data_IF_637846878507
#
_entry.id   IF_637846878507
#
_cell.length_a   1.000
_cell.length_b   1.000
_cell.length_c   1.000
_cell.angle_alpha   90.00
_cell.angle_beta   90.00
_cell.angle_gamma   90.00
#
_symmetry.space_group_name_H-M   'P 1'
#
loop_
_entity.id
_entity.type
_entity.pdbx_description
1 polymer ?
#
# COMPACT_ATOMS: atom_id res chain seq x y z
N UNK A 1 -53.30 11.74 -71.68
CA UNK A 1 -52.01 11.69 -71.11
C UNK A 1 -51.51 10.15 -70.31
N UNK A 2 -50.20 9.76 -70.62
CA UNK A 2 -49.86 8.28 -70.17
C UNK A 2 -48.79 8.96 -69.49
N UNK A 3 -48.67 9.08 -67.98
CA UNK A 3 -47.16 9.02 -67.31
C UNK A 3 -46.33 7.56 -67.51
N UNK A 4 -45.38 7.43 -68.15
CA UNK A 4 -44.20 6.76 -68.34
C UNK A 4 -43.48 6.74 -66.47
N UNK A 5 -43.46 5.69 -66.22
CA UNK A 5 -42.47 5.37 -64.49
C UNK A 5 -40.96 5.05 -64.89
N UNK A 6 -40.24 6.18 -64.66
CA UNK A 6 -38.62 6.23 -64.68
C UNK A 6 -38.48 4.67 -63.95
N UNK A 7 -37.68 4.56 -64.17
CA UNK A 7 -36.80 2.97 -63.37
C UNK A 7 -35.89 2.89 -62.38
N UNK A 8 -36.61 2.57 -61.17
CA UNK A 8 -36.00 2.19 -60.10
C UNK A 8 -35.22 1.29 -59.96
N UNK A 9 -34.38 0.71 -61.05
CA UNK A 9 -33.65 -0.26 -60.93
C UNK A 9 -32.05 0.06 -60.84
N UNK A 10 -31.39 1.52 -61.02
CA UNK A 10 -30.19 1.94 -60.81
C UNK A 10 -30.14 2.05 -59.31
N UNK A 11 -30.90 2.32 -58.02
CA UNK A 11 -30.43 2.44 -56.75
C UNK A 11 -30.43 1.02 -56.03
N UNK A 12 -30.38 -0.17 -56.40
CA UNK A 12 -30.68 -1.36 -55.57
C UNK A 12 -28.71 -1.57 -55.68
N UNK A 13 -27.72 -1.28 -56.18
CA UNK A 13 -26.82 -1.51 -56.11
C UNK A 13 -25.79 -0.93 -55.53
N UNK A 14 -26.36 0.72 -55.21
CA UNK A 14 -25.92 1.61 -54.02
C UNK A 14 -26.36 1.20 -52.44
N UNK A 15 -27.29 0.63 -52.47
CA UNK A 15 -27.97 0.63 -51.13
C UNK A 15 -27.13 -0.36 -50.80
N UNK A 16 -26.49 -1.70 -51.47
CA UNK A 16 -25.55 -2.44 -51.16
C UNK A 16 -24.34 -1.87 -50.46
N UNK A 17 -24.04 -1.40 -51.55
CA UNK A 17 -22.43 -0.89 -50.75
C UNK A 17 -22.90 0.18 -49.85
N UNK A 18 -23.34 0.79 -49.49
CA UNK A 18 -23.74 1.88 -48.36
C UNK A 18 -23.94 1.23 -47.07
N UNK A 19 -24.48 0.02 -47.11
CA UNK A 19 -25.14 -1.03 -45.82
C UNK A 19 -23.59 -1.84 -45.44
N UNK A 20 -23.11 -1.66 -46.52
CA UNK A 20 -21.40 -2.58 -46.30
C UNK A 20 -20.44 -1.62 -45.47
N UNK A 21 -20.64 -0.50 -45.96
CA UNK A 21 -19.72 0.65 -45.10
C UNK A 21 -20.20 0.96 -44.26
N UNK A 22 -21.57 0.76 -43.93
CA UNK A 22 -22.21 0.96 -42.67
C UNK A 22 -21.61 -0.07 -41.82
N UNK A 23 -22.25 -1.34 -41.95
CA UNK A 23 -21.59 -2.93 -41.24
C UNK A 23 -20.01 -2.60 -40.74
N UNK A 24 -19.70 -2.37 -41.66
CA UNK A 24 -18.22 -2.17 -41.96
C UNK A 24 -17.58 -1.32 -40.34
N UNK A 25 -18.22 0.00 -40.60
CA UNK A 25 -17.61 0.86 -39.43
C UNK A 25 -18.15 0.86 -38.40
N UNK A 26 -19.66 0.22 -37.85
CA UNK A 26 -20.26 -0.85 -36.79
C UNK A 26 -19.52 -1.57 -36.59
N UNK A 27 -18.80 -2.73 -37.08
CA UNK A 27 -17.61 -3.62 -36.76
C UNK A 27 -16.50 -3.26 -36.17
N UNK A 28 -15.95 -2.18 -37.18
CA UNK A 28 -14.75 -1.60 -36.22
C UNK A 28 -14.92 -0.43 -35.11
N UNK A 29 -16.65 0.21 -34.95
CA UNK A 29 -16.62 0.72 -33.55
C UNK A 29 -16.50 -0.30 -32.67
N UNK A 30 -17.33 -1.67 -32.81
CA UNK A 30 -17.75 -2.41 -32.07
C UNK A 30 -16.52 -3.11 -31.34
N UNK A 31 -15.29 -3.53 -32.40
CA UNK A 31 -13.67 -4.37 -32.25
C UNK A 31 -12.88 -3.23 -31.18
N UNK A 32 -13.36 -2.18 -31.08
CA UNK A 32 -12.84 -1.01 -30.43
C UNK A 32 -13.24 -0.93 -29.16
N UNK A 33 -14.96 -1.17 -29.23
CA UNK A 33 -15.70 -1.31 -27.57
C UNK A 33 -15.20 -2.68 -26.94
N UNK A 34 -14.44 -3.69 -27.35
CA UNK A 34 -14.01 -4.99 -27.04
C UNK A 34 -12.85 -4.79 -26.62
N UNK A 35 -11.95 -4.14 -26.97
CA UNK A 35 -10.51 -3.72 -26.91
C UNK A 35 -10.51 -2.92 -25.06
N UNK A 36 -11.25 -1.97 -25.64
CA UNK A 36 -11.91 -0.51 -24.24
C UNK A 36 -12.35 -1.55 -22.99
N UNK A 37 -13.28 -2.59 -23.24
CA UNK A 37 -14.21 -3.36 -22.18
C UNK A 37 -12.55 -4.43 -21.56
N UNK A 38 -11.96 -5.25 -22.63
CA UNK A 38 -10.87 -6.08 -22.06
C UNK A 38 -9.24 -4.53 -21.10
N UNK A 39 -9.28 -3.78 -22.05
CA UNK A 39 -8.42 -3.40 -21.49
C UNK A 39 -8.59 -2.19 -19.80
N UNK A 40 -10.30 -2.29 -20.03
CA UNK A 40 -10.96 -1.47 -18.18
C UNK A 40 -10.67 -2.29 -17.96
N UNK A 41 -10.89 -3.86 -17.66
CA UNK A 41 -11.27 -4.96 -16.82
C UNK A 41 -9.76 -5.45 -16.31
N UNK A 42 -8.91 -4.99 -17.22
CA UNK A 42 -7.41 -5.52 -16.55
C UNK A 42 -7.01 -4.23 -15.58
N UNK A 43 -7.39 -3.42 -16.17
CA UNK A 43 -6.49 -2.08 -15.04
C UNK A 43 -7.67 -1.76 -13.74
N UNK A 44 -9.12 -2.46 -13.79
CA UNK A 44 -9.88 -2.14 -12.87
C UNK A 44 -9.61 -3.77 -11.71
N UNK A 45 -9.45 -4.93 -12.32
CA UNK A 45 -8.35 -6.00 -11.63
C UNK A 45 -7.27 -5.79 -11.23
N UNK A 46 -6.21 -4.79 -11.58
CA UNK A 46 -5.26 -3.79 -10.62
C UNK A 46 -5.06 -3.27 -10.07
N UNK A 47 -6.54 -2.31 -10.07
CA UNK A 47 -6.86 -1.35 -8.74
C UNK A 47 -7.42 -2.36 -7.61
N UNK A 48 -8.62 -3.41 -7.94
CA UNK A 48 -8.77 -3.71 -6.88
C UNK A 48 -7.57 -4.32 -6.21
N UNK A 49 -6.85 -4.84 -6.61
CA UNK A 49 -5.88 -5.51 -5.90
C UNK A 49 -4.86 -4.87 -5.41
N UNK A 50 -4.29 -3.38 -5.70
CA UNK A 50 -3.94 -2.43 -4.86
C UNK A 50 -4.73 -2.12 -3.82
N UNK A 51 -6.15 -1.30 -3.71
CA UNK A 51 -7.05 -1.20 -2.64
C UNK A 51 -7.08 -1.90 -1.41
N UNK A 52 -6.98 -3.84 -2.01
CA UNK A 52 -6.82 -4.89 -1.01
C UNK A 52 -5.71 -4.74 -0.51
N UNK A 53 -4.72 -4.18 -1.49
CA UNK A 53 -3.05 -4.38 -0.82
C UNK A 53 -3.13 -3.26 0.63
N UNK A 54 -3.71 -1.85 0.14
CA UNK A 54 -3.73 -0.51 1.04
C UNK A 54 -4.33 -0.96 2.17
N UNK A 55 -5.95 -1.44 2.12
CA UNK A 55 -6.66 -2.06 2.87
C UNK A 55 -6.01 -2.96 4.16
N UNK A 56 -4.65 -4.17 3.28
CA UNK A 56 -4.31 -4.90 4.35
C UNK A 56 -2.85 -4.02 5.06
N UNK A 57 -2.40 -3.27 4.56
CA UNK A 57 -1.73 -1.92 4.87
C UNK A 57 -2.44 -0.96 6.29
N UNK A 58 -3.40 -0.89 6.48
CA UNK A 58 -4.51 -0.43 7.05
C UNK A 58 -4.53 -0.96 8.23
N UNK A 59 -4.36 -2.09 8.27
CA UNK A 59 -4.60 -2.89 9.45
C UNK A 59 -3.19 -3.50 9.66
N UNK A 60 -2.18 -3.50 9.22
CA UNK A 60 -0.77 -3.68 9.97
C UNK A 60 -0.48 -2.07 10.47
N UNK A 61 -0.61 -1.11 10.03
CA UNK A 61 -0.91 0.15 10.65
C UNK A 61 -1.02 0.44 12.16
N UNK A 62 -2.70 -0.40 12.32
CA UNK A 62 -3.44 0.12 13.59
C UNK A 62 -2.53 -1.23 14.37
N UNK A 63 -1.62 -2.47 13.75
CA UNK A 63 -1.08 -3.52 14.97
C UNK A 63 0.41 -2.75 15.34
N UNK A 64 0.98 -2.16 14.28
CA UNK A 64 2.02 -1.26 14.29
C UNK A 64 2.15 -0.25 15.38
N UNK A 65 0.92 0.38 15.74
CA UNK A 65 0.58 1.32 16.89
C UNK A 65 0.33 0.50 17.78
N UNK A 66 -0.83 -0.16 18.18
CA UNK A 66 -0.81 -1.38 19.44
C UNK A 66 0.75 -1.68 19.77
N UNK A 67 1.57 -2.35 18.71
CA UNK A 67 2.66 -2.95 19.45
C UNK A 67 3.73 -1.77 19.97
N UNK A 68 4.08 -0.64 19.24
CA UNK A 68 4.64 0.56 19.59
C UNK A 68 4.58 0.88 21.05
N UNK A 69 2.88 0.81 21.05
CA UNK A 69 2.69 1.41 22.50
C UNK A 69 2.77 0.53 23.61
N UNK A 70 3.07 -0.80 23.34
CA UNK A 70 3.41 -2.35 24.09
C UNK A 70 4.48 -2.09 24.33
N UNK A 71 5.47 -1.84 23.08
CA UNK A 71 6.74 -1.53 23.14
C UNK A 71 7.39 -1.02 24.38
N UNK A 72 6.83 0.52 24.35
CA UNK A 72 7.37 1.67 24.95
C UNK A 72 6.93 1.47 26.64
N UNK A 73 5.94 0.71 26.64
CA UNK A 73 5.36 0.80 28.49
C UNK A 73 6.16 -0.45 29.12
N UNK A 74 6.48 -1.38 28.30
CA UNK A 74 7.51 -2.46 28.48
C UNK A 74 8.70 -2.36 29.03
N UNK A 75 9.28 -1.06 29.22
CA UNK A 75 10.04 -0.42 29.42
C UNK A 75 11.29 -1.08 28.07
N UNK A 76 10.54 -0.91 26.76
CA UNK A 76 11.42 -1.24 25.43
C UNK A 76 11.28 -0.16 24.89
N UNK A 77 11.66 0.82 25.02
CA UNK A 77 12.00 2.14 24.21
C UNK A 77 12.94 2.31 23.64
N UNK A 78 14.48 1.94 24.49
CA UNK A 78 15.35 2.30 23.68
C UNK A 78 15.76 0.36 23.35
N UNK A 79 15.16 -0.73 23.81
CA UNK A 79 15.59 -1.54 23.49
C UNK A 79 15.00 -1.99 21.81
N UNK A 80 15.63 -2.74 21.00
CA UNK A 80 15.29 -3.36 20.11
C UNK A 80 14.46 -4.50 20.25
N UNK A 81 13.50 -4.84 19.35
CA UNK A 81 12.84 -6.02 19.18
C UNK A 81 12.69 -6.33 18.13
N UNK A 82 13.44 -7.87 17.93
CA UNK A 82 14.22 -8.53 16.80
C UNK A 82 12.90 -9.09 15.65
N UNK A 83 13.31 -8.57 14.57
CA UNK A 83 12.40 -8.57 13.30
C UNK A 83 10.59 -7.82 13.60
N UNK A 84 11.01 -6.77 14.47
CA UNK A 84 9.59 -5.83 15.04
C UNK A 84 9.76 -4.37 15.24
N UNK A 85 10.69 -4.09 16.28
CA UNK A 85 11.17 -2.97 16.68
C UNK A 85 12.60 -2.57 16.35
N UNK A 86 13.01 -1.39 15.96
CA UNK A 86 14.23 -0.65 16.46
C UNK A 86 13.99 0.45 16.85
N UNK A 87 14.73 0.71 18.25
CA UNK A 87 14.51 2.05 19.13
C UNK A 87 15.65 2.64 18.52
N UNK A 88 16.32 2.98 17.48
CA UNK A 88 16.82 3.99 16.70
C UNK A 88 16.65 4.19 15.29
N UNK A 89 16.86 5.32 14.17
CA UNK A 89 16.82 4.97 12.91
C UNK A 89 18.06 4.26 12.45
N UNK A 90 18.11 3.39 11.45
CA UNK A 90 18.79 2.58 10.71
C UNK A 90 19.57 3.38 9.84
N UNK A 91 20.83 3.62 9.46
CA UNK A 91 21.57 4.57 8.58
C UNK A 91 21.60 3.84 7.06
N UNK A 92 22.03 2.45 7.09
CA UNK A 92 22.17 1.57 6.28
C UNK A 92 20.78 1.44 5.66
N UNK A 93 20.32 1.51 4.39
CA UNK A 93 19.24 1.60 3.52
C UNK A 93 19.33 0.85 2.03
N UNK A 94 18.45 -0.11 1.98
CA UNK A 94 18.52 -0.72 0.41
C UNK A 94 18.01 1.00 -0.71
N UNK A 95 17.72 -0.02 -2.02
CA UNK A 95 17.56 1.18 -2.93
C UNK A 95 15.93 1.30 -2.74
N UNK A 96 15.54 1.01 -2.20
CA UNK A 96 13.88 1.36 -1.80
C UNK A 96 13.83 2.20 -1.01
N UNK A 97 15.16 2.87 0.49
CA UNK A 97 15.13 3.18 1.12
C UNK A 97 14.64 3.03 2.84
N UNK A 98 14.68 2.05 2.80
CA UNK A 98 14.30 0.70 3.59
C UNK A 98 15.84 0.45 4.51
N UNK A 99 15.51 -0.45 5.78
CA UNK A 99 16.83 -0.46 6.36
C UNK A 99 17.37 -1.98 6.03
N UNK A 100 18.27 -2.23 5.76
CA UNK A 100 19.20 -3.55 4.91
C UNK A 100 19.54 -4.58 5.93
N UNK A 101 19.07 -3.76 7.23
CA UNK A 101 19.18 -4.91 8.41
C UNK A 101 17.65 -5.98 8.83
N UNK A 102 16.81 -5.57 7.89
CA UNK A 102 15.61 -5.99 8.16
C UNK A 102 16.06 -7.50 7.29
N UNK A 103 15.33 -8.67 7.65
CA UNK A 103 15.12 -10.10 7.26
C UNK A 103 13.65 -10.09 7.14
N UNK A 104 13.41 -9.79 6.13
CA UNK A 104 11.90 -10.06 5.78
C UNK A 104 11.29 -11.28 5.86
N UNK A 105 12.02 -12.37 5.34
CA UNK A 105 11.36 -13.83 5.90
C UNK A 105 11.27 -14.28 7.46
N UNK A 106 12.35 -13.33 8.90
CA UNK A 106 12.09 -13.42 9.67
C UNK A 106 10.78 -12.58 10.78
N UNK A 107 10.35 -12.00 9.51
CA UNK A 107 9.46 -10.60 10.65
C UNK A 107 8.02 -11.49 10.52
N UNK A 108 7.03 -10.99 11.45
CA UNK A 108 6.27 -11.91 11.38
C UNK A 108 5.17 -11.76 10.29
N UNK A 109 4.65 -12.62 10.11
CA UNK A 109 3.29 -12.40 9.28
C UNK A 109 1.98 -12.93 9.43
N UNK A 110 1.21 -11.96 9.39
CA UNK A 110 -0.24 -11.76 9.75
C UNK A 110 -0.92 -11.49 8.59
N UNK A 111 -2.59 -12.35 8.90
CA UNK A 111 -3.54 -12.41 7.44
C UNK A 111 -4.04 -11.06 7.76
N UNK A 112 -5.40 -10.84 6.67
CA UNK A 112 -5.61 -9.57 6.86
C UNK A 112 -6.91 -9.59 8.27
N UNK A 113 -7.48 -10.76 8.54
CA UNK A 113 -7.77 -10.72 10.18
C UNK A 113 -6.60 -10.32 11.21
N UNK A 114 -5.55 -10.28 11.17
CA UNK A 114 -4.66 -10.21 12.47
C UNK A 114 -4.04 -11.76 12.62
N UNK A 115 -4.61 -12.49 12.35
CA UNK A 115 -4.21 -13.92 12.67
C UNK A 115 -2.63 -13.96 12.17
N UNK A 116 -1.77 -14.32 12.96
CA UNK A 116 -0.45 -15.35 12.72
C UNK A 116 -0.22 -16.09 12.15
N UNK A 117 -0.04 -15.89 10.86
CA UNK A 117 0.43 -17.53 10.03
C UNK A 117 2.02 -17.46 10.19
N UNK A 118 2.36 -18.62 9.64
CA UNK A 118 4.12 -19.55 10.00
C UNK A 118 5.04 -18.96 8.56
N UNK A 119 4.14 -18.88 7.56
CA UNK A 119 4.58 -18.15 6.46
C UNK A 119 4.23 -17.29 5.35
N UNK A 120 4.80 -16.06 5.14
CA UNK A 120 4.17 -14.99 4.13
C UNK A 120 4.80 -15.23 2.96
N UNK A 121 5.54 -16.49 2.55
CA UNK A 121 5.95 -16.61 1.24
C UNK A 121 5.43 -17.96 0.74
N UNK A 122 4.11 -18.63 1.17
CA UNK A 122 2.92 -19.21 0.58
C UNK A 122 2.30 -18.12 -0.52
N UNK A 123 2.41 -18.43 -1.75
CA UNK A 123 1.00 -18.02 -2.79
C UNK A 123 0.09 -18.66 -3.07
N UNK A 124 -1.18 -18.59 -1.85
CA UNK A 124 -2.49 -19.12 -1.78
C UNK A 124 -3.62 -18.59 -2.20
N UNK A 125 -3.10 -17.40 -2.54
CA UNK A 125 -4.66 -16.50 -2.96
C UNK A 125 -4.86 -15.37 -1.87
N UNK A 126 -4.26 -15.33 -0.79
CA UNK A 126 -4.65 -14.47 0.28
C UNK A 126 -3.40 -13.40 0.44
N UNK A 127 -3.79 -12.48 0.98
CA UNK A 127 -2.66 -11.45 1.29
C UNK A 127 -1.99 -11.42 2.58
N UNK A 128 -0.98 -11.13 2.56
CA UNK A 128 -0.01 -11.91 3.74
C UNK A 128 0.60 -10.28 4.23
N UNK A 129 0.82 -9.91 5.61
CA UNK A 129 1.11 -8.52 5.77
C UNK A 129 2.31 -8.72 7.01
N UNK A 130 3.06 -8.44 6.69
CA UNK A 130 4.62 -7.65 7.47
C UNK A 130 4.71 -6.43 7.33
N UNK A 131 5.43 -6.22 9.38
CA UNK A 131 5.57 -4.80 9.21
C UNK A 131 6.80 -4.77 10.07
N UNK A 132 7.93 -3.79 10.27
CA UNK A 132 8.47 -3.32 10.78
C UNK A 132 8.26 -1.72 11.53
N UNK A 133 8.48 -1.35 13.02
CA UNK A 133 8.75 -0.26 13.49
C UNK A 133 9.94 0.25 13.64
N UNK A 134 10.74 1.50 13.30
CA UNK A 134 11.31 2.39 13.62
C UNK A 134 11.16 3.35 14.46
N UNK A 135 11.71 4.07 15.55
CA UNK A 135 11.62 5.15 16.46
C UNK A 135 12.96 5.79 15.55
N UNK A 136 12.34 7.37 15.19
CA UNK A 136 13.13 8.28 14.25
C UNK A 136 13.98 9.08 15.42
N UNK A 137 14.72 8.17 16.26
CA UNK A 137 15.87 8.80 17.04
C UNK A 137 17.32 8.25 16.23
N UNK A 138 18.53 9.26 16.75
CA UNK A 138 19.82 9.11 16.08
C UNK A 138 20.56 8.12 17.22
N UNK A 139 19.90 8.07 18.05
CA UNK A 139 20.66 7.29 19.39
C UNK A 139 19.86 7.24 20.11
N UNK A 140 20.07 6.24 21.18
CA UNK A 140 18.85 5.66 22.30
C UNK A 140 18.70 6.92 23.30
N UNK A 141 18.19 7.56 23.78
CA UNK A 141 18.27 8.89 24.48
C UNK A 141 17.62 8.43 26.09
N UNK A 142 18.17 9.10 27.08
CA UNK A 142 17.60 9.10 28.70
C UNK A 142 16.36 9.16 28.76
N UNK A 143 15.03 8.42 28.48
CA UNK A 143 13.77 8.41 28.37
C UNK A 143 12.95 9.25 29.44
N UNK A 144 13.81 9.47 30.69
CA UNK A 144 13.55 10.72 31.83
C UNK A 144 13.76 12.17 31.21
N UNK A 145 14.56 12.23 30.48
CA UNK A 145 15.01 13.50 29.80
C UNK A 145 14.80 14.13 28.74
N UNK A 146 13.21 15.26 28.71
CA UNK A 146 12.79 15.61 27.92
C UNK A 146 14.00 16.50 26.84
N UNK A 147 15.07 17.35 27.49
CA UNK A 147 15.89 17.36 26.74
C UNK A 147 16.67 16.36 25.52
N UNK A 148 17.76 15.80 26.49
CA UNK A 148 17.75 14.52 25.93
C UNK A 148 16.91 13.96 24.19
N UNK A 149 16.04 13.86 24.80
CA UNK A 149 14.94 13.05 23.82
C UNK A 149 14.60 13.88 22.93
N UNK A 150 14.35 15.48 23.31
CA UNK A 150 14.34 16.49 22.00
C UNK A 150 15.93 16.91 21.05
N UNK A 151 17.21 16.63 21.99
CA UNK A 151 18.01 16.33 21.19
C UNK A 151 18.24 15.21 20.05
N UNK A 152 18.10 14.20 20.57
CA UNK A 152 18.18 12.87 19.29
C UNK A 152 17.16 12.35 18.79
N UNK A 153 15.72 12.82 18.99
CA UNK A 153 14.52 12.38 18.82
C UNK A 153 13.95 12.93 17.78
N UNK A 154 13.33 12.73 16.69
CA UNK A 154 11.74 13.51 15.91
C UNK A 154 11.01 13.14 17.23
N UNK A 155 10.37 14.39 17.10
CA UNK A 155 9.07 14.56 17.87
C UNK A 155 8.20 15.26 17.25
N UNK A 156 7.25 15.45 17.78
CA UNK A 156 5.78 16.38 17.56
C UNK A 156 6.13 17.95 18.47
N UNK A 157 5.70 18.99 17.55
CA UNK A 157 5.70 19.87 18.35
C UNK A 157 5.15 20.35 19.58
N UNK A 158 5.10 20.24 20.68
CA UNK A 158 4.24 20.67 21.87
C UNK A 158 4.82 21.43 22.44
N UNK A 159 3.87 22.71 22.84
CA UNK A 159 4.70 23.54 23.61
C UNK A 159 4.13 23.76 24.89
N UNK A 160 3.14 22.55 25.18
CA UNK A 160 2.92 22.37 26.52
C UNK A 160 3.59 21.24 26.98
N UNK A 161 4.46 20.10 25.98
CA UNK A 161 5.42 19.30 26.62
C UNK A 161 6.45 19.75 27.68
N UNK A 162 6.35 19.51 29.07
CA UNK A 162 7.04 20.10 30.15
C UNK A 162 7.62 18.99 30.55
N UNK A 163 7.72 17.77 30.52
CA UNK A 163 8.14 16.64 30.91
C UNK A 163 8.38 14.93 29.72
N UNK A 164 9.01 14.67 29.75
CA UNK A 164 9.72 13.25 28.94
C UNK A 164 8.49 12.85 28.48
N UNK A 165 7.23 12.28 29.62
CA UNK A 165 6.07 11.87 29.62
C UNK A 165 5.30 12.04 28.73
N UNK A 166 4.91 13.58 28.25
CA UNK A 166 4.31 14.39 27.34
C UNK A 166 4.94 14.63 25.80
N UNK A 167 5.88 14.45 25.79
CA UNK A 167 6.06 14.44 24.67
C UNK A 167 5.94 13.34 23.71
N UNK A 168 5.54 13.40 22.49
CA UNK A 168 5.29 12.08 21.04
C UNK A 168 6.40 12.38 20.44
N UNK A 169 7.15 11.31 20.46
CA UNK A 169 8.39 10.81 19.40
C UNK A 169 7.64 10.45 17.98
N UNK A 170 7.90 10.74 16.97
CA UNK A 170 8.24 10.36 16.11
C UNK A 170 8.53 8.74 15.14
N UNK A 171 7.54 7.67 14.71
CA UNK A 171 7.79 6.63 14.65
C UNK A 171 7.40 6.48 13.06
N UNK A 172 8.54 5.56 12.42
CA UNK A 172 8.02 4.81 11.12
C UNK A 172 8.05 3.66 10.83
N UNK A 173 7.07 3.17 10.48
CA UNK A 173 6.44 1.73 10.04
C UNK A 173 6.19 1.45 8.61
N UNK A 174 7.32 0.50 8.38
CA UNK A 174 7.83 0.13 6.88
C UNK A 174 7.11 -1.48 6.72
N UNK A 175 6.14 -1.35 6.13
CA UNK A 175 4.93 -2.45 5.86
C UNK A 175 5.27 -3.18 4.47
N UNK A 176 5.01 -4.40 4.25
CA UNK A 176 5.46 -5.30 3.02
C UNK A 176 3.63 -5.97 3.28
N UNK A 177 3.07 -5.80 2.23
CA UNK A 177 1.62 -6.53 1.61
C UNK A 177 2.38 -7.69 0.64
N UNK A 178 2.07 -8.78 0.86
CA UNK A 178 2.00 -9.64 -0.39
C UNK A 178 1.06 -10.30 -0.54
N UNK A 179 0.38 -10.28 -1.95
CA UNK A 179 -0.67 -11.02 -2.50
C UNK A 179 -0.75 -12.20 -3.36
N UNK A 180 -1.90 -12.47 -3.81
CA UNK A 180 -1.96 -13.31 -4.89
C UNK A 180 -0.94 -13.02 -5.87
N UNK A 181 -0.83 -14.31 -6.48
CA UNK A 181 0.49 -14.44 -7.72
C UNK A 181 1.68 -13.90 -7.15
N UNK A 182 1.67 -13.48 -6.14
CA UNK A 182 3.49 -13.21 -5.42
C UNK A 182 3.75 -11.90 -5.77
N UNK A 183 2.17 -11.03 -5.77
CA UNK A 183 2.70 -9.48 -6.05
C UNK A 183 3.27 -8.97 -4.09
N UNK A 184 3.89 -7.91 -4.14
CA UNK A 184 4.67 -7.40 -3.27
C UNK A 184 4.02 -6.08 -3.78
N UNK A 185 3.75 -5.42 -2.33
CA UNK A 185 3.51 -4.03 -2.43
C UNK A 185 4.14 -3.50 -0.90
N UNK A 186 4.77 -2.02 -1.27
CA UNK A 186 5.34 -1.63 -0.05
C UNK A 186 4.46 -0.05 0.30
N UNK A 187 4.36 0.12 1.94
CA UNK A 187 4.42 1.24 2.16
C UNK A 187 4.93 1.57 3.19
N UNK A 188 5.01 2.87 3.77
CA UNK A 188 5.43 3.94 4.55
C UNK A 188 4.61 4.47 5.09
N UNK A 189 4.73 4.75 7.03
CA UNK A 189 3.89 5.66 7.62
C UNK A 189 4.21 6.13 8.63
N UNK A 190 4.65 7.27 8.62
CA UNK A 190 4.69 8.29 9.59
C UNK A 190 3.94 7.94 10.97
N UNK A 191 3.80 7.93 12.26
CA UNK A 191 3.03 8.17 13.89
C UNK A 191 3.62 8.20 14.49
N UNK A 192 2.96 9.19 15.60
CA UNK A 192 3.69 9.82 16.69
C UNK A 192 2.69 8.64 17.65
N UNK A 193 4.12 8.62 19.03
CA UNK A 193 3.69 8.12 19.72
C UNK A 193 4.34 8.41 21.23
N UNK A 194 3.88 8.08 22.17
CA UNK A 194 5.17 8.10 23.34
C UNK A 194 6.24 7.46 23.55
N UNK A 195 7.26 8.77 23.96
CA UNK A 195 8.68 8.41 24.28
C UNK A 195 8.87 7.43 25.44
N UNK A 196 7.97 7.36 26.67
CA UNK A 196 8.57 6.47 27.50
C UNK A 196 7.02 6.09 28.11
N UNK A 197 6.78 4.89 29.22
CA UNK A 197 5.43 3.76 29.69
C UNK A 197 5.57 5.34 31.14
#
# INVERSE_FOLDING_TARGET
MRRRPASLQRARGMVLLVVLVVLALLLLAGAGALRAVDSGNVIAGNFSFQQAAMQSADRALTDALNTAAGAVLAGGGNNDVANRYFSTRQSTLDARGFPTSINWENVACVDPAGTVISSCGTDDGSYRIQYVIERLCNSNPTLTDITDIRAKCEHEANAGAVSAFNIQLRYRVIMRVRGPRGTEQWFEAMISGPASG
#
